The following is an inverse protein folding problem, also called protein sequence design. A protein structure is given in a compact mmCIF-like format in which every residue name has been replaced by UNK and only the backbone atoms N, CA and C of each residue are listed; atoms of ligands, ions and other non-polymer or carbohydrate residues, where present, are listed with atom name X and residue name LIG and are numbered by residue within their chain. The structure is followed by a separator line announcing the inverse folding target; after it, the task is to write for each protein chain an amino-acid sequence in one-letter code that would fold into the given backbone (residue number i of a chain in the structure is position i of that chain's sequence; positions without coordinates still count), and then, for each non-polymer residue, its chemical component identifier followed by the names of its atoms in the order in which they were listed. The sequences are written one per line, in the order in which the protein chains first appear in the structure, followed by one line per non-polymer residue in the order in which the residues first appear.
data_IF_826548722299
#
_entry.id   IF_826548722299
#
_cell.length_a   1.000
_cell.length_b   1.000
_cell.length_c   1.000
_cell.angle_alpha   90.00
_cell.angle_beta   90.00
_cell.angle_gamma   90.00
#
_symmetry.space_group_name_H-M   'P 1'
#
loop_
_entity.id
_entity.type
_entity.pdbx_description
1 polymer ?
#
# COMPACT_ATOMS: atom_id res chain seq x y z
N UNK A 1 -6.56 1.95 -6.48
CA UNK A 1 -5.31 2.89 -5.86
C UNK A 1 -4.63 2.17 -4.57
N UNK A 2 -3.44 1.91 -4.32
CA UNK A 2 -2.69 1.38 -3.09
C UNK A 2 -1.56 2.37 -2.79
N UNK A 3 -1.91 2.79 -1.52
CA UNK A 3 -1.03 3.88 -0.92
C UNK A 3 -0.59 3.74 0.46
N UNK A 4 0.49 4.10 0.38
CA UNK A 4 1.50 3.63 1.33
C UNK A 4 1.81 4.70 2.13
N UNK A 5 1.37 4.41 3.39
CA UNK A 5 1.45 5.51 4.60
C UNK A 5 2.72 5.44 5.38
N UNK A 6 3.68 6.64 5.11
CA UNK A 6 4.65 7.04 5.47
C UNK A 6 4.32 8.12 6.64
N UNK A 7 5.95 8.16 7.81
CA UNK A 7 5.56 9.19 8.87
C UNK A 7 3.93 8.49 9.78
N UNK A 8 3.36 7.04 9.98
CA UNK A 8 2.26 7.27 10.74
C UNK A 8 2.87 7.22 11.88
N UNK A 9 1.80 7.40 13.09
CA UNK A 9 1.91 7.06 14.63
C UNK A 9 3.16 6.28 15.10
N UNK A 10 3.66 6.31 16.00
CA UNK A 10 5.08 5.45 15.83
C UNK A 10 4.44 4.88 17.88
N UNK A 11 4.30 3.69 17.04
CA UNK A 11 3.84 2.28 18.37
C UNK A 11 5.31 2.31 18.96
N UNK A 12 6.30 3.33 20.05
CA UNK A 12 7.19 2.42 20.96
C UNK A 12 8.68 2.84 19.91
N UNK A 13 8.25 4.11 19.14
CA UNK A 13 9.67 4.40 18.66
C UNK A 13 9.86 4.34 17.38
N UNK A 14 8.78 2.86 16.90
CA UNK A 14 9.31 2.52 15.38
C UNK A 14 7.62 2.49 14.66
N UNK A 15 7.79 3.10 13.56
CA UNK A 15 6.80 3.19 12.43
C UNK A 15 6.73 2.05 11.74
N UNK A 16 5.59 0.79 12.03
CA UNK A 16 5.55 -0.11 10.62
C UNK A 16 4.88 0.57 9.64
N UNK A 17 5.12 0.62 8.00
CA UNK A 17 4.57 0.94 6.97
C UNK A 17 3.49 0.37 6.95
N UNK A 18 2.46 0.84 6.28
CA UNK A 18 1.55 0.46 6.26
C UNK A 18 0.43 0.74 4.79
N UNK A 19 0.56 0.18 3.24
CA UNK A 19 -0.08 0.23 2.30
C UNK A 19 -1.48 -0.52 2.43
N UNK A 20 -2.70 0.98 2.26
CA UNK A 20 -4.02 0.51 1.94
C UNK A 20 -4.46 0.43 0.72
N UNK A 21 -6.06 0.03 0.06
CA UNK A 21 -5.78 -0.04 -1.30
C UNK A 21 -7.30 0.21 -1.08
N UNK A 22 -7.49 0.81 -1.97
CA UNK A 22 -8.88 2.37 -2.20
C UNK A 22 -9.55 1.48 -3.75
N UNK A 23 -10.36 1.49 -3.66
CA UNK A 23 -11.20 1.08 -5.26
C UNK A 23 -12.33 2.21 -5.31
N UNK A 24 -12.82 2.05 -6.75
CA UNK A 24 -13.78 3.38 -7.24
C UNK A 24 -15.26 2.76 -6.71
N UNK A 25 -15.93 3.73 -5.67
CA UNK A 25 -17.06 3.52 -4.66
C UNK A 25 -17.74 3.54 -5.67
N UNK A 26 -19.00 3.50 -5.05
CA UNK A 26 -20.47 3.37 -5.88
C UNK A 26 -21.15 4.93 -5.97
N UNK A 27 -20.36 5.39 -4.70
CA UNK A 27 -20.73 6.71 -4.64
C UNK A 27 -19.49 7.94 -4.91
N UNK A 28 -19.82 8.55 -6.02
CA UNK A 28 -18.90 9.35 -6.85
C UNK A 28 -18.64 10.58 -6.43
N UNK A 29 -19.32 10.88 -5.30
CA UNK A 29 -19.21 11.81 -4.25
C UNK A 29 -18.42 12.14 -3.40
N UNK A 30 -18.31 10.54 -2.84
CA UNK A 30 -17.36 10.67 -1.83
C UNK A 30 -15.61 9.29 -2.37
N UNK A 31 -16.09 9.12 -3.53
CA UNK A 31 -15.10 8.45 -3.87
C UNK A 31 -13.81 9.07 -4.40
N UNK A 32 -12.62 8.50 -2.82
CA UNK A 32 -11.44 8.62 -3.35
C UNK A 32 -10.71 8.91 -4.95
N UNK A 33 -10.92 7.22 -5.49
CA UNK A 33 -10.32 7.08 -6.19
C UNK A 33 -10.62 7.40 -7.38
N UNK A 34 -11.91 8.54 -7.71
CA UNK A 34 -11.90 8.86 -8.83
C UNK A 34 -11.60 10.14 -8.52
N UNK A 35 -11.49 10.86 -7.64
CA UNK A 35 -10.95 12.45 -7.00
C UNK A 35 -9.57 12.66 -7.78
N UNK A 36 -8.53 11.22 -7.03
CA UNK A 36 -7.15 11.34 -7.91
C UNK A 36 -6.89 11.07 -8.78
N UNK A 37 -7.78 9.94 -9.63
CA UNK A 37 -7.73 9.81 -11.43
C UNK A 37 -7.71 11.35 -11.71
N UNK A 38 -9.00 12.36 -11.36
CA UNK A 38 -9.05 13.47 -11.70
C UNK A 38 -8.18 14.51 -11.91
N UNK A 39 -7.55 14.53 -10.47
CA UNK A 39 -6.09 15.12 -10.00
C UNK A 39 -5.42 14.70 -10.89
N UNK A 40 -4.80 13.64 -11.24
CA UNK A 40 -3.79 12.85 -11.97
C UNK A 40 -3.92 12.97 -13.60
N UNK A 41 -5.15 13.20 -14.10
CA UNK A 41 -5.02 13.67 -15.23
C UNK A 41 -5.19 14.73 -15.71
N UNK A 42 -5.62 15.91 -14.79
CA UNK A 42 -5.12 17.15 -14.62
C UNK A 42 -4.07 17.91 -14.87
N UNK A 43 -3.08 16.95 -14.00
CA UNK A 43 -1.84 17.35 -14.11
C UNK A 43 -0.85 16.52 -15.06
N UNK A 44 -1.60 15.89 -16.45
CA UNK A 44 -0.54 14.83 -16.74
C UNK A 44 0.28 13.93 -16.02
N UNK A 45 -0.01 13.49 -14.85
CA UNK A 45 0.90 12.84 -13.94
C UNK A 45 0.81 11.48 -14.42
N UNK A 46 0.44 11.08 -15.37
CA UNK A 46 0.65 9.75 -15.61
C UNK A 46 1.90 9.12 -16.46
N UNK A 47 2.62 8.62 -16.38
CA UNK A 47 3.56 8.30 -17.58
C UNK A 47 3.29 7.43 -19.03
N UNK A 48 2.07 7.15 -19.27
CA UNK A 48 1.64 6.90 -20.51
C UNK A 48 0.63 8.39 -21.20
N UNK A 49 0.45 9.39 -20.21
CA UNK A 49 0.06 10.76 -20.87
C UNK A 49 -1.52 10.44 -21.28
N UNK A 50 -2.03 9.53 -20.62
CA UNK A 50 -3.70 9.73 -20.79
C UNK A 50 -4.38 10.97 -21.04
N UNK A 51 -5.50 11.05 -21.37
CA UNK A 51 -5.66 12.54 -22.01
C UNK A 51 -6.99 12.28 -21.56
N UNK A 52 -8.21 11.10 -20.99
CA UNK A 52 -9.24 11.04 -20.16
C UNK A 52 -9.34 9.76 -19.81
N UNK A 53 -10.58 9.99 -18.24
CA UNK A 53 -10.86 8.71 -18.37
C UNK A 53 -10.99 7.74 -18.73
N UNK A 54 -11.51 7.87 -20.06
CA UNK A 54 -12.26 6.89 -21.12
C UNK A 54 -10.55 5.85 -21.65
N UNK A 55 -9.55 7.13 -21.72
CA UNK A 55 -8.33 6.04 -21.93
C UNK A 55 -7.57 5.14 -21.08
N UNK A 56 -7.60 4.91 -19.88
CA UNK A 56 -7.58 4.82 -18.67
C UNK A 56 -9.08 2.92 -18.72
N UNK A 57 -9.85 3.43 -18.79
CA UNK A 57 -10.92 2.18 -19.02
C UNK A 57 -11.15 1.57 -20.48
N UNK A 58 -10.70 1.94 -21.38
CA UNK A 58 -9.98 0.78 -22.45
C UNK A 58 -9.28 0.49 -22.50
N UNK A 59 -8.07 0.54 -21.34
CA UNK A 59 -7.23 -0.44 -21.01
C UNK A 59 -7.57 -2.01 -20.99
N UNK A 60 -6.96 -2.76 -22.01
CA UNK A 60 -7.37 -4.14 -21.52
C UNK A 60 -6.12 -5.12 -21.17
N UNK A 61 -6.41 -5.71 -19.79
CA UNK A 61 -5.21 -6.98 -19.12
C UNK A 61 -5.11 -7.39 -20.33
N UNK A 62 -3.88 -7.94 -20.37
CA UNK A 62 -3.36 -8.99 -21.26
C UNK A 62 -3.27 -10.25 -20.98
N UNK A 63 -3.53 -11.32 -21.69
CA UNK A 63 -4.36 -12.64 -21.44
C UNK A 63 -2.98 -13.73 -20.33
N UNK A 64 -1.97 -13.03 -20.53
CA UNK A 64 -0.80 -13.25 -19.81
C UNK A 64 -0.38 -12.41 -18.22
N UNK A 65 -1.30 -11.08 -18.17
CA UNK A 65 -0.99 -10.66 -16.81
C UNK A 65 -2.26 -10.49 -15.98
N UNK A 66 -2.26 -10.47 -15.06
CA UNK A 66 -3.77 -10.57 -13.90
C UNK A 66 -4.07 -8.92 -13.61
N UNK A 67 -3.52 -8.12 -14.02
CA UNK A 67 -3.32 -6.66 -13.82
C UNK A 67 -2.61 -5.63 -15.16
N UNK A 68 -2.83 -4.20 -15.09
CA UNK A 68 -2.08 -3.19 -15.25
C UNK A 68 -1.93 -2.15 -14.08
N UNK A 69 -0.74 -1.93 -14.12
CA UNK A 69 -0.34 -1.17 -13.09
C UNK A 69 -0.03 0.50 -13.89
N UNK A 70 -1.27 1.41 -13.74
CA UNK A 70 -0.45 2.58 -14.24
C UNK A 70 0.48 3.40 -13.65
N UNK A 71 1.73 3.80 -13.32
CA UNK A 71 2.87 4.50 -13.34
C UNK A 71 2.64 5.90 -13.32
N UNK A 72 2.99 6.50 -12.18
CA UNK A 72 3.33 7.92 -12.61
C UNK A 72 4.35 8.63 -13.07
N UNK A 73 4.38 9.19 -14.00
CA UNK A 73 5.45 10.14 -14.80
C UNK A 73 6.80 10.67 -13.46
N UNK A 74 7.78 10.23 -13.76
CA UNK A 74 9.22 10.36 -12.81
C UNK A 74 8.76 12.11 -12.27
N UNK A 75 8.71 13.07 -13.32
CA UNK A 75 8.84 14.02 -12.49
C UNK A 75 7.84 14.05 -11.21
N UNK A 76 6.38 13.64 -12.21
CA UNK A 76 4.81 13.87 -10.60
C UNK A 76 5.22 12.65 -9.64
N UNK A 77 6.21 11.52 -9.50
CA UNK A 77 6.24 10.94 -8.55
C UNK A 77 6.80 11.54 -7.68
N UNK A 78 7.57 12.53 -7.37
CA UNK A 78 8.25 13.05 -6.66
C UNK A 78 7.29 14.51 -5.99
N UNK A 79 6.27 14.86 -6.72
CA UNK A 79 5.47 16.05 -6.29
C UNK A 79 4.48 15.54 -5.33
N UNK A 80 4.21 16.69 -4.46
CA UNK A 80 2.74 16.19 -3.42
C UNK A 80 1.32 16.31 -4.15
N UNK A 81 0.48 15.61 -4.51
CA UNK A 81 -0.59 15.45 -4.85
C UNK A 81 -1.87 16.85 -4.68
N UNK A 82 -1.89 16.66 -3.18
CA UNK A 82 -2.75 17.95 -2.25
C UNK A 82 -1.63 19.19 -2.15
N UNK A 83 -1.74 20.04 -3.76
CA UNK A 83 -0.99 21.30 -3.14
C UNK A 83 -1.52 22.39 -2.78
N UNK A 84 -0.49 23.20 -2.34
CA UNK A 84 -1.02 24.63 -1.59
C UNK A 84 -1.05 25.67 -3.19
N UNK A 85 -1.54 26.60 -2.40
CA UNK A 85 -2.08 27.92 -3.75
C UNK A 85 -0.38 29.15 -3.55
N UNK A 86 0.01 29.78 -4.43
CA UNK A 86 1.26 30.67 -4.31
C UNK A 86 0.04 31.87 -5.04
N UNK A 87 1.16 32.91 -4.27
CA UNK A 87 0.51 34.28 -4.90
C UNK A 87 1.82 34.32 -5.69
N UNK A 88 1.68 35.26 -6.99
CA UNK A 88 2.76 35.47 -7.79
C UNK A 88 2.38 36.89 -8.58
N UNK A 89 2.98 37.77 -8.95
CA UNK A 89 3.10 38.90 -9.69
C UNK A 89 1.58 38.81 -10.83
N UNK A 90 1.40 37.52 -11.43
CA UNK A 90 0.09 37.22 -12.48
C UNK A 90 -0.73 36.71 -11.30
N UNK A 91 -1.20 36.83 -10.12
CA UNK A 91 -2.35 36.57 -9.29
C UNK A 91 -2.12 34.77 -8.51
N UNK A 92 -3.07 34.34 -8.60
CA UNK A 92 -2.97 33.04 -7.46
C UNK A 92 -2.84 31.76 -8.45
N UNK A 93 -1.40 30.91 -8.17
CA UNK A 93 -1.47 29.74 -9.08
C UNK A 93 -1.34 28.61 -7.80
N UNK A 94 -1.73 27.09 -8.64
CA UNK A 94 -1.55 25.99 -7.75
C UNK A 94 0.17 25.79 -7.50
N UNK A 95 0.67 25.87 -6.40
CA UNK A 95 2.03 25.40 -6.50
C UNK A 95 2.50 23.89 -6.71
N UNK A 96 3.94 23.83 -8.03
CA UNK A 96 3.78 22.46 -8.06
C UNK A 96 4.40 21.71 -6.85
N UNK A 97 5.15 22.75 -6.10
CA UNK A 97 6.20 21.66 -5.00
C UNK A 97 5.85 21.81 -3.71
N UNK A 98 5.00 22.96 -2.85
CA UNK A 98 4.50 23.20 -2.11
C UNK A 98 2.99 22.35 -1.89
N UNK A 99 3.00 21.46 -1.18
CA UNK A 99 2.48 20.43 0.11
C UNK A 99 1.36 21.37 0.41
N UNK A 100 -0.08 20.53 0.50
CA UNK A 100 -1.03 21.61 1.58
C UNK A 100 -0.95 21.47 2.65
N UNK A 101 -0.25 22.05 3.78
CA UNK A 101 -0.12 21.78 5.06
C UNK A 101 -1.50 21.85 5.83
N UNK A 102 -1.18 20.59 7.02
CA UNK A 102 -1.98 20.00 7.59
C UNK A 102 -2.95 21.50 8.47
N UNK A 103 -2.14 22.51 8.89
CA UNK A 103 -2.84 23.53 9.81
C UNK A 103 -3.58 24.13 8.56
N UNK A 104 -3.14 24.34 7.38
CA UNK A 104 -4.22 25.27 6.74
C UNK A 104 -5.63 24.17 6.45
N UNK A 105 -5.01 22.61 6.59
CA UNK A 105 -6.25 21.64 5.76
C UNK A 105 -7.41 21.94 6.96
N UNK A 106 -7.01 21.75 8.33
CA UNK A 106 -7.67 21.73 9.41
C UNK A 106 -8.21 23.11 9.39
N UNK A 107 -8.23 24.52 9.17
CA UNK A 107 -8.65 25.59 8.77
C UNK A 107 -10.33 25.38 8.09
N UNK A 108 -10.03 24.77 7.23
CA UNK A 108 -10.51 25.15 6.08
C UNK A 108 -12.02 24.19 6.15
N UNK A 109 -11.43 22.72 7.12
CA UNK A 109 -12.09 21.76 7.48
C UNK A 109 -13.02 21.97 8.61
N UNK A 110 -12.84 23.08 9.35
CA UNK A 110 -14.02 23.44 10.29
C UNK A 110 -14.37 24.22 10.49
N UNK A 111 -14.00 25.54 8.81
CA UNK A 111 -14.87 26.40 8.06
C UNK A 111 -16.17 25.86 7.51
N UNK A 112 -15.79 24.52 6.63
CA UNK A 112 -16.64 23.75 6.02
C UNK A 112 -17.86 23.55 6.92
N UNK A 113 -17.39 22.66 8.20
CA UNK A 113 -18.37 22.42 8.73
C UNK A 113 -19.44 23.42 9.14
N UNK A 114 -19.04 24.17 9.37
CA UNK A 114 -20.08 25.61 10.01
C UNK A 114 -20.58 26.19 8.69
N UNK A 115 -19.91 26.26 8.16
CA UNK A 115 -21.06 26.23 6.69
C UNK A 115 -22.18 25.29 6.20
N UNK A 116 -22.19 24.20 6.36
CA UNK A 116 -22.61 23.32 6.48
C UNK A 116 -23.75 23.05 7.44
N UNK A 117 -23.84 24.13 8.66
CA UNK A 117 -24.44 24.55 9.44
C UNK A 117 -24.53 23.10 10.63
N UNK A 118 -23.31 22.38 10.66
CA UNK A 118 -23.23 21.81 11.59
C UNK A 118 -23.35 22.15 13.12
N UNK A 119 -23.42 21.95 14.09
CA UNK A 119 -23.87 22.02 15.59
C UNK A 119 -22.61 22.35 16.44
N UNK A 120 -21.98 21.36 16.08
CA UNK A 120 -20.47 21.09 16.39
C UNK A 120 -19.64 21.45 15.41
N UNK A 121 -18.19 22.09 15.91
CA UNK A 121 -17.07 22.50 14.73
C UNK A 121 -16.62 20.52 14.63
N UNK A 122 -16.30 20.91 13.40
CA UNK A 122 -15.88 19.42 12.89
C UNK A 122 -14.16 19.22 13.36
N UNK A 123 -13.73 17.86 13.92
CA UNK A 123 -12.99 17.63 14.11
C UNK A 123 -12.03 16.44 13.39
N UNK A 124 -10.63 16.32 12.72
CA UNK A 124 -10.39 15.39 11.89
C UNK A 124 -10.01 14.06 12.80
N UNK A 125 -10.14 14.72 14.06
CA UNK A 125 -9.58 13.56 15.41
C UNK A 125 -11.07 13.11 15.41
N UNK A 126 -12.29 13.56 14.74
CA UNK A 126 -13.47 13.07 14.91
C UNK A 126 -13.76 12.28 14.19
N UNK A 127 -13.21 12.26 13.22
CA UNK A 127 -13.21 11.61 11.74
C UNK A 127 -12.37 10.26 12.54
N UNK A 128 -11.49 10.11 12.93
CA UNK A 128 -10.39 8.74 13.14
C UNK A 128 -10.79 8.63 14.63
N UNK A 129 -11.91 8.79 15.31
CA UNK A 129 -12.70 8.14 16.35
C UNK A 129 -14.08 7.47 15.53
N UNK A 130 -14.46 7.91 14.77
CA UNK A 130 -15.39 7.14 13.97
C UNK A 130 -15.24 5.93 13.13
N UNK A 131 -13.64 6.32 12.08
CA UNK A 131 -13.23 5.08 11.61
C UNK A 131 -12.68 4.23 12.45
N UNK A 132 -12.05 4.78 13.52
CA UNK A 132 -11.76 3.71 14.91
C UNK A 132 -12.77 2.91 15.50
N UNK A 133 -13.92 3.06 15.77
CA UNK A 133 -15.25 2.70 15.74
C UNK A 133 -15.74 1.05 14.96
N UNK A 134 -15.68 1.97 13.64
CA UNK A 134 -16.53 0.71 12.83
C UNK A 134 -15.37 -0.56 12.79
N UNK A 135 -14.21 -0.25 12.38
CA UNK A 135 -12.99 -1.36 12.68
C UNK A 135 -12.81 -1.90 13.74
N UNK A 136 -13.62 -1.38 15.24
CA UNK A 136 -13.08 -2.18 16.40
C UNK A 136 -14.61 -3.22 16.25
N UNK A 137 -15.71 -3.09 15.80
CA UNK A 137 -17.22 -3.81 15.59
C UNK A 137 -16.69 -4.57 14.09
N UNK A 138 -15.91 -4.40 13.65
CA UNK A 138 -15.73 -5.31 11.94
C UNK A 138 -14.59 -6.03 12.04
N UNK A 139 -13.29 -5.64 12.97
CA UNK A 139 -12.10 -6.61 13.13
C UNK A 139 -11.65 -7.21 14.43
N UNK A 140 -10.87 -8.01 14.06
CA UNK A 140 -10.21 -8.35 15.57
C UNK A 140 -9.74 -7.06 16.39
N UNK A 141 -9.10 -7.35 17.72
CA UNK A 141 -8.59 -6.49 18.43
C UNK A 141 -6.91 -5.92 18.03
N UNK A 142 -6.43 -7.91 17.23
CA UNK A 142 -4.85 -7.11 16.93
C UNK A 142 -5.01 -6.97 15.39
N UNK A 143 -5.77 -6.82 14.68
CA UNK A 143 -6.09 -6.00 13.17
C UNK A 143 -6.50 -4.61 13.33
N UNK A 144 -7.63 -4.20 14.09
CA UNK A 144 -7.71 -3.35 14.35
C UNK A 144 -6.44 -2.07 15.05
N UNK A 145 -6.06 -3.02 16.08
CA UNK A 145 -4.82 -2.41 16.59
C UNK A 145 -3.83 -2.02 15.56
N UNK A 146 -3.44 -2.94 14.66
CA UNK A 146 -2.20 -3.23 13.64
C UNK A 146 -3.06 -1.66 12.86
N UNK A 147 -3.89 -1.97 12.12
CA UNK A 147 -4.99 -0.65 10.71
C UNK A 147 -4.17 0.51 11.83
N UNK A 148 -4.86 1.09 13.31
CA UNK A 148 -5.10 2.52 13.61
C UNK A 148 -3.57 2.68 14.30
N UNK A 149 -2.29 2.19 14.50
CA UNK A 149 -1.06 2.17 14.42
C UNK A 149 -1.20 2.25 16.29
N UNK A 150 -1.41 1.47 16.76
CA UNK A 150 -1.92 1.21 18.33
C UNK A 150 -0.89 0.30 18.79
N UNK A 151 -0.05 0.28 19.59
CA UNK A 151 0.69 -0.55 20.19
C UNK A 151 0.40 -2.06 20.52
N UNK A 152 1.02 -2.90 19.74
CA UNK A 152 0.51 -4.46 19.70
C UNK A 152 1.57 -5.53 20.60
N UNK A 153 1.34 -6.64 20.59
CA UNK A 153 2.49 -7.78 21.04
C UNK A 153 3.68 -8.13 20.01
N UNK A 154 4.23 -8.90 20.34
CA UNK A 154 4.87 -9.36 19.41
C UNK A 154 4.38 -9.74 18.02
N UNK A 155 3.71 -10.52 17.92
CA UNK A 155 2.27 -10.96 16.93
C UNK A 155 2.39 -9.74 15.55
N UNK A 156 1.53 -8.99 16.70
CA UNK A 156 1.47 -7.65 15.44
C UNK A 156 2.99 -6.57 14.69
N UNK A 157 3.46 -6.97 15.29
CA UNK A 157 4.70 -6.03 15.54
C UNK A 157 5.86 -6.92 13.98
N UNK A 158 5.74 -8.65 14.65
CA UNK A 158 6.50 -9.29 13.80
C UNK A 158 5.55 -9.93 12.10
N UNK A 159 5.01 -10.44 13.05
CA UNK A 159 4.30 -11.43 11.32
C UNK A 159 3.17 -10.53 10.72
N UNK A 160 2.16 -9.84 10.91
CA UNK A 160 1.26 -8.92 10.52
C UNK A 160 2.19 -8.54 9.02
N UNK A 161 1.67 -8.34 8.35
CA UNK A 161 2.74 -7.68 6.88
C UNK A 161 1.57 -6.47 6.73
N UNK A 162 2.88 -5.32 6.29
CA UNK A 162 2.61 -4.47 5.53
C UNK A 162 1.36 -4.20 5.15
N UNK A 163 0.98 -4.71 4.23
CA UNK A 163 -0.74 -4.65 3.43
C UNK A 163 -1.40 -4.85 4.66
N UNK A 164 -2.30 -4.12 4.49
CA UNK A 164 -3.64 -4.38 5.29
C UNK A 164 -4.75 -5.02 4.16
N UNK A 165 -4.87 -6.08 4.35
CA UNK A 165 -5.82 -6.56 3.15
C UNK A 165 -7.50 -6.95 3.93
N UNK A 166 -7.72 -6.32 4.62
CA UNK A 166 -8.94 -5.52 5.14
C UNK A 166 -9.76 -4.92 4.26
N UNK A 167 -10.87 -4.51 3.95
CA UNK A 167 -11.34 -3.34 3.09
C UNK A 167 -12.02 -2.70 3.89
N UNK A 168 -11.02 -1.34 4.21
CA UNK A 168 -11.16 -0.44 5.50
C UNK A 168 -12.15 0.46 4.31
N UNK A 169 -11.86 0.83 3.37
CA UNK A 169 -13.06 1.55 2.86
C UNK A 169 -14.49 1.15 2.97
N UNK A 170 -14.91 -0.26 2.79
CA UNK A 170 -16.28 -0.66 3.11
C UNK A 170 -16.40 -0.68 4.26
N UNK A 171 -15.89 -1.07 5.24
CA UNK A 171 -15.94 -0.55 6.89
C UNK A 171 -16.70 0.38 6.83
N UNK A 172 -15.25 1.90 6.30
CA UNK A 172 -15.87 3.21 7.13
C UNK A 172 -17.06 3.93 6.43
N UNK A 173 -17.11 3.71 5.17
CA UNK A 173 -18.76 3.62 4.59
C UNK A 173 -20.05 2.86 4.82
N UNK A 174 -19.76 1.90 5.51
CA UNK A 174 -20.89 1.34 5.93
C UNK A 174 -21.07 0.45 4.37
N UNK A 175 -20.27 -0.20 3.02
CA UNK A 175 -20.24 -0.63 2.21
C UNK A 175 -20.19 -2.21 2.63
N UNK A 176 -20.47 -3.31 1.20
CA UNK A 176 -20.43 -4.55 1.28
C UNK A 176 -18.91 -4.53 1.60
N UNK A 177 -18.03 -5.44 2.05
CA UNK A 177 -17.13 -5.73 2.17
C UNK A 177 -15.97 -6.24 1.33
N UNK A 178 -15.48 -5.81 0.12
CA UNK A 178 -14.73 -6.69 -0.91
C UNK A 178 -13.27 -7.28 -0.56
N UNK A 179 -13.57 -7.68 0.92
CA UNK A 179 -11.69 -8.13 0.80
C UNK A 179 -11.09 -9.05 0.23
N UNK A 180 -11.37 -10.11 -0.33
CA UNK A 180 -11.46 -10.74 -1.95
C UNK A 180 -10.67 -10.30 -2.52
N UNK A 181 -11.65 -9.12 -3.15
CA UNK A 181 -10.55 -7.93 -4.38
C UNK A 181 -9.13 -7.14 -3.65
N UNK A 182 -9.37 -7.00 -2.03
CA UNK A 182 -8.25 -6.55 -1.26
C UNK A 182 -6.96 -7.36 -1.25
N UNK A 183 -7.45 -8.76 -1.01
CA UNK A 183 -6.59 -9.47 -1.10
C UNK A 183 -5.80 -9.67 -2.41
N UNK A 184 -6.47 -9.71 -3.13
CA UNK A 184 -5.87 -9.69 -4.33
C UNK A 184 -4.90 -9.23 -5.14
N UNK A 185 -5.54 -7.80 -4.38
CA UNK A 185 -4.43 -6.64 -4.96
C UNK A 185 -3.18 -6.91 -4.31
N UNK A 186 -2.99 -7.27 -2.94
CA UNK A 186 -2.01 -7.50 -1.59
C UNK A 186 -1.07 -8.57 -2.74
N UNK A 187 -1.36 -9.80 -3.64
CA UNK A 187 -1.07 -10.67 -4.37
C UNK A 187 0.50 -10.46 -5.27
N UNK A 188 1.73 -11.05 -4.84
CA UNK A 188 2.42 -10.62 -5.56
C UNK A 188 1.93 -11.17 -6.98
N UNK A 189 2.53 -10.33 -8.45
CA UNK A 189 2.32 -9.93 -9.80
C UNK A 189 3.42 -11.13 -10.00
N UNK A 190 2.70 -11.68 -10.80
CA UNK A 190 3.59 -12.49 -11.67
C UNK A 190 2.93 -12.48 -13.08
N UNK A 191 4.28 -12.37 -13.97
CA UNK A 191 3.75 -12.07 -15.54
C UNK A 191 3.66 -13.86 -15.82
N UNK A 192 2.64 -13.82 -17.14
CA UNK A 192 2.13 -15.50 -16.82
C UNK A 192 2.98 -16.34 -17.99
N UNK A 193 4.05 -15.31 -18.80
CA UNK A 193 5.22 -16.25 -19.47
C UNK A 193 6.14 -16.27 -18.96
N UNK A 194 6.07 -16.17 -17.56
CA UNK A 194 7.58 -16.83 -16.46
C UNK A 194 7.32 -17.86 -16.25
N UNK A 195 8.95 -18.50 -16.53
CA UNK A 195 8.29 -19.84 -16.00
C UNK A 195 8.38 -20.55 -14.99
N UNK A 196 7.23 -21.10 -14.67
CA UNK A 196 6.62 -21.76 -13.40
C UNK A 196 7.74 -22.56 -12.60
N UNK A 197 8.56 -23.35 -13.18
CA UNK A 197 9.82 -24.27 -12.77
C UNK A 197 10.77 -24.11 -13.99
N UNK A 198 12.29 -25.11 -13.23
CA UNK A 198 13.30 -24.73 -14.21
C UNK A 198 12.58 -26.01 -15.20
N UNK A 199 13.52 -26.24 -16.43
CA UNK A 199 13.49 -27.48 -16.85
C UNK A 199 14.55 -28.90 -16.26
N UNK A 200 14.29 -29.90 -16.81
CA UNK A 200 15.72 -30.86 -15.68
C UNK A 200 16.76 -30.74 -16.41
N UNK A 201 17.12 -30.39 -17.82
CA UNK A 201 18.09 -30.02 -18.21
C UNK A 201 18.89 -28.17 -17.35
N UNK A 202 17.88 -27.07 -17.14
CA UNK A 202 18.33 -25.85 -16.26
C UNK A 202 19.01 -26.81 -14.87
N UNK A 203 18.17 -27.26 -14.28
CA UNK A 203 18.43 -28.16 -13.20
C UNK A 203 19.57 -28.99 -12.93
N UNK A 204 20.00 -29.56 -14.25
CA UNK A 204 20.83 -30.31 -14.21
C UNK A 204 22.12 -29.54 -14.33
N UNK A 205 22.19 -28.05 -15.70
CA UNK A 205 23.39 -27.19 -15.27
C UNK A 205 23.26 -26.45 -14.04
N UNK A 206 22.30 -26.08 -12.96
CA UNK A 206 22.60 -25.54 -11.43
C UNK A 206 23.67 -25.80 -10.80
N UNK A 207 22.87 -27.53 -10.89
CA UNK A 207 23.19 -28.57 -9.76
C UNK A 207 25.01 -29.07 -10.51
N UNK A 208 25.19 -28.73 -11.20
CA UNK A 208 26.53 -29.13 -11.94
C UNK A 208 27.47 -27.66 -12.27
N UNK A 209 26.85 -26.68 -11.63
CA UNK A 209 27.49 -25.19 -11.68
C UNK A 209 28.72 -25.28 -10.83
N UNK A 210 29.89 -24.82 -11.32
CA UNK A 210 31.12 -25.36 -10.47
C UNK A 210 31.09 -24.80 -8.98
N UNK A 211 30.34 -23.55 -9.00
CA UNK A 211 30.67 -23.13 -7.35
C UNK A 211 29.34 -23.66 -6.84
N UNK A 212 28.40 -23.68 -7.20
CA UNK A 212 27.24 -24.66 -6.50
C UNK A 212 28.13 -26.27 -5.70
N UNK A 213 28.61 -27.08 -7.00
CA UNK A 213 29.58 -28.15 -6.21
C UNK A 213 30.43 -27.51 -5.10
N UNK A 214 31.46 -26.92 -5.70
CA UNK A 214 32.28 -26.34 -4.63
C UNK A 214 31.59 -25.97 -3.30
N UNK A 215 30.28 -25.34 -3.33
CA UNK A 215 29.99 -25.03 -1.97
C UNK A 215 29.10 -25.85 -1.59
N UNK A 216 28.45 -27.04 -1.98
CA UNK A 216 28.31 -28.14 -1.92
C UNK A 216 29.42 -29.34 -0.85
N UNK A 217 30.30 -29.26 -2.00
CA UNK A 217 31.31 -30.06 -1.30
C UNK A 217 32.15 -29.53 0.14
N UNK A 218 31.89 -27.98 0.18
CA UNK A 218 32.49 -27.40 1.42
C UNK A 218 31.14 -27.87 2.62
N UNK A 219 30.58 -27.40 2.37
CA UNK A 219 29.08 -27.69 3.22
C UNK A 219 28.90 -29.50 4.01
N UNK A 220 29.15 -30.21 2.71
CA UNK A 220 29.56 -31.38 3.31
C UNK A 220 30.61 -32.00 4.10
N UNK A 221 32.11 -31.21 3.88
CA UNK A 221 33.56 -31.08 4.35
C UNK A 221 32.75 -30.63 6.06
N UNK A 222 32.15 -29.64 6.13
CA UNK A 222 32.04 -28.85 7.75
C UNK A 222 30.89 -29.83 8.02
N UNK A 223 29.59 -30.05 7.61
CA UNK A 223 28.90 -31.47 8.00
C UNK A 223 29.78 -32.62 8.57
N UNK A 224 30.85 -33.25 8.51
CA UNK A 224 31.63 -34.13 8.72
C UNK A 224 32.02 -33.78 10.13
N UNK A 225 32.83 -32.47 10.22
CA UNK A 225 33.88 -31.72 11.07
C UNK A 225 32.58 -31.74 12.23
N UNK A 226 30.94 -31.20 12.05
CA UNK A 226 30.74 -30.75 13.28
C UNK A 226 30.02 -32.47 13.67
N UNK A 227 29.87 -33.12 12.80
CA UNK A 227 29.43 -34.82 13.41
C UNK A 227 30.65 -34.72 14.05
N UNK A 228 31.73 -35.33 14.06
CA UNK A 228 33.40 -35.98 14.81
C UNK A 228 33.10 -34.39 16.01
N UNK A 229 32.72 -33.76 16.12
CA UNK A 229 32.68 -33.38 17.71
C UNK A 229 31.55 -33.51 18.13
N UNK A 230 30.96 -34.21 18.03
CA UNK A 230 30.18 -35.02 18.66
C UNK A 230 28.75 -33.98 18.69
N UNK A 231 28.20 -33.23 17.68
CA UNK A 231 27.18 -32.51 17.93
C UNK A 231 26.10 -33.77 17.10
N UNK A 232 24.69 -33.78 17.83
CA UNK A 232 23.75 -34.18 17.17
C UNK A 232 22.94 -33.76 16.15
N UNK A 233 22.53 -34.57 14.94
CA UNK A 233 21.78 -33.78 13.98
C UNK A 233 19.93 -33.39 14.84
N UNK A 234 19.59 -32.47 14.77
CA UNK A 234 18.38 -31.66 15.10
C UNK A 234 17.15 -33.41 15.88
N UNK A 235 17.14 -34.11 14.87
CA UNK A 235 15.99 -35.30 14.90
C UNK A 235 15.98 -36.37 16.33
N UNK A 236 17.05 -36.14 16.38
CA UNK A 236 17.48 -36.78 17.85
C UNK A 236 18.03 -35.94 19.44
N UNK A 237 16.80 -35.16 19.14
CA UNK A 237 16.47 -34.49 20.78
C UNK A 237 15.16 -34.57 21.08
#
# INVERSE_FOLDING_TARGET
MTLNLKHIKRSRGKSKKKKFTFYEGEDLSCCAVSFMLALALADNAFKNEFKSLRDIYNLVVPPDADRITLEWDDEWAEQPIFRDVEVTANGVRISKTKSFQYAKYRYYFVRLGRVMGYEKALELYGLRRGSGKELNDALTPEERRHIMGNSGDVYERYYMPDFVDKDCQGIYLGTPRRDDLIRRVGRLARHGRCPSSLTDEQKLEIKNHPDIVKAAALRNTYGQEIKLKGYTTIKAA
#
